data_IF_268176929343
#
_entry.id   IF_268176929343
#
_cell.length_a   1.000
_cell.length_b   1.000
_cell.length_c   1.000
_cell.angle_alpha   90.00
_cell.angle_beta   90.00
_cell.angle_gamma   90.00
#
_symmetry.space_group_name_H-M   'P 1'
#
loop_
_entity.id
_entity.type
_entity.pdbx_description
1 polymer ?
#
# COMPACT_ATOMS: atom_id res chain seq x y z
N UNK A 1 -22.63 17.68 6.10
CA UNK A 1 -21.55 17.86 6.75
C UNK A 1 -20.54 17.60 5.77
N UNK A 2 -19.74 17.98 5.47
CA UNK A 2 -18.55 17.86 4.65
C UNK A 2 -17.26 17.08 5.69
N UNK A 3 -17.26 15.76 5.15
CA UNK A 3 -15.57 15.06 5.10
C UNK A 3 -15.03 15.49 4.74
N UNK A 4 -13.73 16.42 5.25
CA UNK A 4 -12.83 16.52 4.87
C UNK A 4 -12.00 15.48 5.15
N UNK A 5 -11.49 14.69 3.89
CA UNK A 5 -10.57 13.74 4.18
C UNK A 5 -9.02 14.37 3.95
N UNK A 6 -8.76 14.62 5.23
CA UNK A 6 -7.43 15.45 5.25
C UNK A 6 -6.52 14.06 4.95
N UNK A 7 -5.42 14.54 4.03
CA UNK A 7 -4.47 13.72 3.21
C UNK A 7 -3.54 13.27 4.77
N UNK A 8 -2.92 12.01 4.67
CA UNK A 8 -2.45 11.28 5.81
C UNK A 8 -0.99 12.20 5.63
N UNK A 9 0.27 12.45 6.40
CA UNK A 9 1.26 12.63 6.52
C UNK A 9 2.06 11.23 5.43
N UNK A 10 1.99 11.47 4.31
CA UNK A 10 2.26 10.52 3.24
C UNK A 10 4.29 10.67 3.52
N UNK A 11 5.06 10.15 3.84
CA UNK A 11 6.45 10.09 2.93
C UNK A 11 6.59 10.27 1.20
N UNK A 12 7.10 11.17 0.90
CA UNK A 12 7.01 10.75 -0.70
C UNK A 12 7.66 9.09 -0.69
N UNK A 13 6.94 9.14 -1.79
CA UNK A 13 7.00 7.38 -2.13
C UNK A 13 8.64 6.48 -2.83
N UNK A 14 9.25 6.08 -2.41
CA UNK A 14 10.39 5.33 -2.97
C UNK A 14 10.01 5.59 -4.43
N UNK A 15 10.67 6.15 -4.97
CA UNK A 15 10.43 7.15 -6.41
C UNK A 15 10.63 5.60 -7.27
N UNK A 16 11.74 4.98 -7.47
CA UNK A 16 11.76 3.88 -8.01
C UNK A 16 10.31 2.77 -7.98
N UNK A 17 10.33 2.03 -7.05
CA UNK A 17 9.12 1.93 -6.09
C UNK A 17 7.62 2.24 -6.92
N UNK A 18 7.21 3.24 -6.73
CA UNK A 18 6.09 4.10 -6.98
C UNK A 18 6.43 4.09 -8.67
N UNK A 19 7.57 4.29 -9.04
CA UNK A 19 7.11 4.34 -10.73
C UNK A 19 7.20 2.84 -11.53
N UNK A 20 7.51 1.43 -10.33
CA UNK A 20 7.23 0.29 -11.02
C UNK A 20 6.02 -0.36 -10.82
N UNK A 21 5.28 0.30 -9.78
CA UNK A 21 3.32 0.32 -9.11
C UNK A 21 2.82 0.75 -10.07
N UNK A 22 2.81 2.41 -10.23
CA UNK A 22 2.17 3.23 -11.25
C UNK A 22 2.36 2.55 -12.41
N UNK A 23 3.64 2.56 -13.31
CA UNK A 23 3.20 1.49 -14.45
C UNK A 23 2.54 0.17 -14.56
N UNK A 24 2.99 -0.86 -13.66
CA UNK A 24 1.87 -1.96 -13.14
C UNK A 24 0.22 -1.69 -13.15
N UNK A 25 -0.18 -0.18 -12.38
CA UNK A 25 -1.30 -0.36 -12.45
C UNK A 25 -2.04 0.83 -13.39
N UNK A 26 -1.15 0.72 -14.90
CA UNK A 26 -1.27 1.95 -15.73
C UNK A 26 -1.77 3.57 -15.35
N UNK A 27 -1.71 3.70 -14.21
CA UNK A 27 -1.78 5.03 -14.17
C UNK A 27 -0.59 5.88 -13.80
N UNK A 28 -0.41 7.26 -14.26
CA UNK A 28 0.25 8.46 -13.85
C UNK A 28 1.23 7.85 -12.87
N UNK A 29 2.76 8.50 -13.22
CA UNK A 29 3.54 8.56 -12.01
C UNK A 29 3.20 9.56 -10.84
N UNK A 30 2.10 10.55 -11.02
CA UNK A 30 1.59 11.61 -10.17
C UNK A 30 0.93 11.88 -9.19
N UNK A 31 0.13 10.19 -8.98
CA UNK A 31 -0.03 9.63 -8.26
C UNK A 31 -0.69 8.75 -6.64
N UNK A 32 0.51 8.37 -6.57
CA UNK A 32 0.75 7.44 -5.71
C UNK A 32 1.05 8.03 -4.17
N UNK A 33 0.72 8.14 -2.80
CA UNK A 33 1.11 8.42 -1.66
C UNK A 33 1.62 7.29 -0.72
N UNK A 34 2.86 6.96 -0.35
CA UNK A 34 3.24 5.89 0.46
C UNK A 34 2.85 6.21 1.82
N UNK A 35 2.13 5.33 2.93
CA UNK A 35 1.85 5.43 3.93
C UNK A 35 1.94 4.50 4.90
N UNK A 36 2.19 4.96 6.32
CA UNK A 36 2.51 4.06 6.94
C UNK A 36 0.99 2.78 7.00
N UNK A 37 1.59 1.86 7.43
CA UNK A 37 0.60 0.93 8.24
C UNK A 37 0.42 1.11 9.68
N UNK A 38 0.58 1.67 10.53
CA UNK A 38 0.48 2.42 11.86
C UNK A 38 -0.47 3.57 11.46
N UNK A 39 -0.98 4.32 10.42
CA UNK A 39 -1.49 5.10 10.31
C UNK A 39 -2.88 4.61 9.13
N UNK A 40 -3.06 2.73 9.37
CA UNK A 40 -3.72 2.79 8.64
C UNK A 40 -5.15 2.10 9.31
N UNK A 41 -6.73 1.80 9.60
CA UNK A 41 -7.07 1.15 9.26
C UNK A 41 -7.28 0.37 8.48
N UNK A 42 -7.40 -0.99 8.69
CA UNK A 42 -7.95 -2.00 7.22
C UNK A 42 -8.64 -2.87 7.60
N UNK A 43 -9.91 -3.24 6.65
CA UNK A 43 -11.13 -4.38 7.15
C UNK A 43 -10.40 -5.51 7.21
N UNK A 44 -10.85 -6.20 8.12
CA UNK A 44 -10.52 -7.60 8.67
C UNK A 44 -10.05 -8.82 7.22
N UNK A 45 -10.65 -8.36 6.63
CA UNK A 45 -10.85 -9.49 5.30
C UNK A 45 -9.55 -9.34 4.33
N UNK A 46 -9.06 -7.78 4.17
CA UNK A 46 -8.28 -7.67 3.62
C UNK A 46 -6.89 -8.12 4.67
N UNK A 47 -6.98 -7.71 5.65
CA UNK A 47 -6.06 -8.57 6.33
C UNK A 47 -5.42 -10.32 6.22
N UNK A 48 -6.32 -10.86 6.68
CA UNK A 48 -6.44 -12.46 6.22
C UNK A 48 -5.98 -12.16 4.68
N UNK A 49 -6.42 -11.82 3.30
CA UNK A 49 -5.99 -11.75 2.32
C UNK A 49 -4.42 -11.10 2.65
N UNK A 50 -3.82 -10.42 3.03
CA UNK A 50 -2.64 -9.79 3.04
C UNK A 50 -1.53 -10.77 3.76
N UNK A 51 -2.14 -11.37 4.94
CA UNK A 51 -0.97 -12.11 5.83
C UNK A 51 -0.97 -13.62 4.64
N UNK A 52 -2.14 -13.90 3.51
CA UNK A 52 -1.99 -14.83 2.98
C UNK A 52 -1.22 -14.71 2.01
N UNK A 53 -1.46 -13.40 1.06
CA UNK A 53 0.03 -12.90 0.36
C UNK A 53 1.37 -12.60 0.77
N UNK A 54 1.52 -12.41 2.13
CA UNK A 54 2.78 -12.22 2.55
C UNK A 54 3.61 -13.70 3.04
N UNK A 55 2.75 -14.62 3.49
CA UNK A 55 3.31 -15.38 3.80
C UNK A 55 3.76 -16.38 1.86
N UNK A 56 2.93 -16.37 0.89
CA UNK A 56 3.16 -16.98 -0.34
C UNK A 56 4.51 -15.63 -0.98
N UNK A 57 4.75 -14.39 -0.63
CA UNK A 57 5.64 -13.80 -0.76
C UNK A 57 7.21 -14.43 -0.35
N UNK A 58 7.07 -14.69 1.36
CA UNK A 58 8.33 -14.99 2.09
C UNK A 58 8.41 -16.65 1.67
N UNK A 59 7.56 -17.48 1.31
CA UNK A 59 7.84 -18.37 1.02
C UNK A 59 8.95 -18.32 -0.57
N UNK A 60 8.61 -17.76 -1.38
CA UNK A 60 9.58 -16.86 -2.33
C UNK A 60 10.97 -16.20 -2.20
N UNK A 61 10.78 -15.57 -1.31
CA UNK A 61 12.08 -15.00 -0.75
C UNK A 61 13.04 -15.85 0.45
N UNK A 62 12.66 -16.62 0.77
CA UNK A 62 13.26 -17.87 1.89
C UNK A 62 14.42 -18.05 0.86
N UNK A 63 14.33 -18.40 -0.10
CA UNK A 63 15.17 -18.69 -1.19
C UNK A 63 16.28 -17.81 -1.21
N UNK A 64 15.88 -16.92 -0.97
CA UNK A 64 17.07 -15.66 -1.65
C UNK A 64 17.57 -14.30 -0.11
N UNK A 65 18.52 -14.01 -0.09
CA UNK A 65 19.38 -13.03 0.31
C UNK A 65 18.35 -11.62 0.92
N UNK A 66 17.61 -11.46 -0.31
CA UNK A 66 17.20 -9.94 -0.08
C UNK A 66 15.24 -10.25 0.23
N UNK A 67 14.94 -10.07 1.53
CA UNK A 67 14.04 -10.22 2.07
C UNK A 67 12.58 -9.59 1.38
N UNK A 68 11.57 -10.49 1.69
CA UNK A 68 10.20 -9.38 1.10
C UNK A 68 9.78 -7.94 1.57
N UNK A 69 9.67 -7.11 0.96
CA UNK A 69 9.06 -5.69 1.78
C UNK A 69 7.40 -5.39 1.49
N UNK A 70 6.63 -5.42 2.54
CA UNK A 70 5.67 -4.77 2.27
C UNK A 70 5.39 -3.26 2.08
N UNK A 71 4.51 -2.89 1.52
CA UNK A 71 4.49 -1.11 1.46
C UNK A 71 2.87 -1.32 0.90
N UNK A 72 2.44 -0.05 1.88
CA UNK A 72 0.97 0.82 1.33
C UNK A 72 1.36 1.97 0.36
N UNK A 73 0.32 2.20 -0.50
CA UNK A 73 0.30 3.26 -1.40
C UNK A 73 -1.05 3.88 -1.24
N UNK A 74 -1.13 4.75 -0.69
CA UNK A 74 -2.88 5.51 -1.81
C UNK A 74 -2.74 6.33 -3.15
N UNK A 75 -3.67 5.91 -4.04
CA UNK A 75 -4.37 6.35 -5.05
C UNK A 75 -4.73 7.66 -5.25
N UNK A 76 -4.18 9.03 -5.16
CA UNK A 76 -4.86 10.39 -4.92
C UNK A 76 -6.32 10.25 -5.82
N UNK A 77 -6.29 9.73 -6.78
CA UNK A 77 -7.39 10.32 -7.72
C UNK A 77 -8.33 9.38 -7.22
N UNK A 78 -8.41 8.16 -7.32
CA UNK A 78 -9.57 6.88 -6.36
C UNK A 78 -9.83 6.80 -5.31
N UNK A 79 -8.93 7.29 -4.28
CA UNK A 79 -8.99 6.86 -2.90
C UNK A 79 -8.67 5.00 -2.84
N UNK A 80 -8.00 4.48 -3.76
CA UNK A 80 -8.19 3.23 -3.40
C UNK A 80 -6.84 3.01 -2.82
N UNK A 81 -6.69 2.31 -1.70
CA UNK A 81 -5.29 1.75 -1.00
C UNK A 81 -4.95 0.27 -2.19
N UNK A 82 -3.36 0.26 -2.42
CA UNK A 82 -2.84 -0.30 -2.64
C UNK A 82 -1.87 -0.76 -2.19
N UNK A 83 -1.60 -1.89 -1.77
CA UNK A 83 -0.95 -3.04 -0.77
C UNK A 83 0.18 -3.18 -2.30
N UNK A 84 1.51 -3.31 -1.99
CA UNK A 84 2.59 -3.85 -2.55
C UNK A 84 3.28 -4.85 -1.98
N UNK A 85 3.68 -5.76 -2.56
CA UNK A 85 4.79 -6.68 -1.61
C UNK A 85 5.80 -7.23 -3.07
N UNK A 86 7.00 -6.26 -2.77
CA UNK A 86 8.16 -6.62 -3.50
C UNK A 86 9.22 -7.98 -3.06
N UNK A 87 9.49 -8.49 -4.28
CA UNK A 87 10.45 -9.23 -3.69
C UNK A 87 11.57 -9.28 -4.60
N UNK A 88 11.76 -8.03 -4.81
CA UNK A 88 13.13 -7.84 -6.06
C UNK A 88 12.82 -7.72 -7.24
N UNK A 89 12.31 -9.15 -7.63
CA UNK A 89 12.53 -8.98 -9.24
C UNK A 89 10.61 -9.26 -9.71
N UNK A 90 9.62 -9.43 -8.39
CA UNK A 90 7.93 -9.35 -8.70
C UNK A 90 7.57 -8.73 -7.94
N UNK A 91 6.66 -7.33 -8.13
CA UNK A 91 5.58 -7.05 -8.04
C UNK A 91 4.07 -7.49 -7.50
N UNK A 92 3.58 -8.18 -6.40
CA UNK A 92 2.36 -8.47 -6.48
C UNK A 92 1.61 -7.10 -5.65
N UNK A 93 0.53 -6.81 -6.43
CA UNK A 93 -0.06 -5.54 -6.12
C UNK A 93 -1.44 -6.19 -5.78
N UNK A 94 -2.11 -5.60 -4.56
CA UNK A 94 -3.79 -5.62 -4.09
C UNK A 94 -4.20 -4.75 -4.23
N UNK A 95 -5.01 -4.01 -4.77
CA UNK A 95 -5.99 -3.23 -4.69
C UNK A 95 -6.96 -3.21 -3.85
N UNK A 96 -7.36 -2.28 -2.58
CA UNK A 96 -8.35 -2.64 -1.54
C UNK A 96 -9.40 -1.26 -1.76
N UNK A 97 -10.29 -1.40 -2.24
CA UNK A 97 -11.12 -0.45 -2.06
C UNK A 97 -11.68 0.43 -1.38
N UNK A 98 -12.15 2.06 -0.97
CA UNK A 98 -11.98 2.58 -0.36
C UNK A 98 -13.02 2.10 0.95
N UNK A 99 -14.75 1.54 0.63
CA UNK A 99 -14.40 0.95 1.52
C UNK A 99 -14.22 -0.09 2.79
N UNK A 100 -12.94 -0.49 2.33
CA UNK A 100 -12.15 -1.46 3.27
C UNK A 100 -10.98 -0.70 3.86
N UNK A 101 -10.67 0.52 3.89
CA UNK A 101 -9.49 1.01 4.29
C UNK A 101 -9.62 2.38 4.92
N UNK A 102 -9.17 3.11 5.80
CA UNK A 102 -9.44 4.28 6.21
C UNK A 102 -8.35 4.87 6.19
N UNK A 103 -7.57 6.18 6.68
CA UNK A 103 -6.52 6.62 7.43
C UNK A 103 -6.53 6.94 9.16
N UNK A 104 -6.47 6.27 10.02
CA UNK A 104 -6.32 6.87 11.81
C UNK A 104 -6.50 7.88 11.86
N UNK A 105 -7.35 8.98 12.39
CA UNK A 105 -7.80 9.80 12.47
C UNK A 105 -6.07 10.47 13.81
N UNK A 106 -5.50 11.66 13.59
CA UNK A 106 -4.56 12.02 14.07
C UNK A 106 -5.18 12.56 15.19
N UNK A 107 -4.52 11.99 16.50
CA UNK A 107 -4.53 12.31 17.85
C UNK A 107 -3.73 13.05 18.12
N UNK A 108 -4.04 14.55 17.50
CA UNK A 108 -3.48 16.05 18.01
C UNK A 108 -3.08 15.64 19.92
N UNK A 109 -2.27 15.32 20.57
CA UNK A 109 -1.88 15.51 22.08
C UNK A 109 -1.29 16.49 22.23
#
# INVERSE_FOLDING_TARGET
MHSHHHAPASAPARPELAGRIARSLGIGEMSLNELDFDDLYVAEKIVKQLSQLAMTVLDQALDREKGALISAFWVENSMELVLCADTGQELHLMRVPEAHWTVKPRVHH
#
